data_IF_707596454843
#
_entry.id   IF_707596454843
#
_cell.length_a   1.000
_cell.length_b   1.000
_cell.length_c   1.000
_cell.angle_alpha   90.00
_cell.angle_beta   90.00
_cell.angle_gamma   90.00
#
_symmetry.space_group_name_H-M   'P 1'
#
loop_
_entity.id
_entity.type
_entity.pdbx_description
1 polymer ?
#
# COMPACT_ATOMS: atom_id res chain seq x y z
N UNK A 1 1.22 16.40 -12.57
CA UNK A 1 -0.09 16.89 -11.77
C UNK A 1 0.26 17.11 -10.55
N UNK A 2 -0.31 18.19 -9.81
CA UNK A 2 -0.25 18.72 -8.77
C UNK A 2 -0.48 17.99 -7.92
N UNK A 3 0.17 18.41 -6.68
CA UNK A 3 0.13 17.66 -5.56
C UNK A 3 -1.26 17.58 -4.84
N UNK A 4 -1.92 16.59 -4.92
CA UNK A 4 -3.62 16.39 -4.45
C UNK A 4 -3.54 15.46 -2.74
N UNK A 5 -2.22 15.46 -2.73
CA UNK A 5 -2.38 14.24 -1.07
C UNK A 5 -1.44 14.35 -0.12
N UNK A 6 -1.52 14.13 0.97
CA UNK A 6 -0.55 14.18 1.83
C UNK A 6 0.73 13.31 1.78
N UNK A 7 -0.12 12.18 1.13
CA UNK A 7 1.00 10.85 1.30
C UNK A 7 0.32 9.36 0.54
N UNK A 8 0.96 8.40 0.22
CA UNK A 8 0.65 7.90 -0.61
C UNK A 8 0.60 6.22 0.65
N UNK A 9 -0.50 5.53 0.89
CA UNK A 9 -0.55 4.47 1.83
C UNK A 9 -0.09 3.26 0.64
N UNK A 10 1.01 2.93 0.32
CA UNK A 10 1.04 1.37 -0.29
C UNK A 10 0.56 -0.15 0.83
N UNK A 11 -0.03 -0.50 0.64
CA UNK A 11 -0.54 -1.82 1.27
C UNK A 11 0.55 -3.05 1.06
N UNK A 12 1.00 -3.67 1.55
CA UNK A 12 1.79 -5.08 1.42
C UNK A 12 0.95 -5.77 1.07
N UNK A 13 1.66 -7.35 0.79
CA UNK A 13 1.05 -8.60 1.17
C UNK A 13 1.74 -9.33 1.11
N UNK A 14 1.71 -10.55 1.50
CA UNK A 14 2.29 -11.99 2.16
C UNK A 14 3.47 -11.95 1.32
N UNK A 15 4.68 -12.00 1.73
CA UNK A 15 6.03 -12.01 0.90
C UNK A 15 6.02 -13.54 0.71
N UNK A 16 6.82 -14.04 -0.56
CA UNK A 16 7.24 -15.56 -0.69
C UNK A 16 8.17 -16.20 0.50
N UNK A 17 8.37 -17.75 0.70
CA UNK A 17 9.23 -18.11 1.98
C UNK A 17 10.60 -17.73 1.84
N UNK A 18 10.98 -17.34 0.67
CA UNK A 18 12.79 -16.69 0.16
C UNK A 18 12.57 -15.22 0.58
N UNK A 19 11.54 -14.72 0.58
CA UNK A 19 11.39 -13.38 1.00
C UNK A 19 11.19 -12.13 0.33
N UNK A 20 10.88 -12.59 -1.14
CA UNK A 20 10.83 -11.85 -2.83
C UNK A 20 9.15 -11.84 -2.69
N UNK A 21 9.08 -10.49 -3.36
CA UNK A 21 7.76 -10.07 -3.35
C UNK A 21 7.16 -11.19 -4.37
N UNK A 22 5.76 -11.37 -3.99
CA UNK A 22 4.64 -11.77 -5.15
C UNK A 22 4.55 -10.63 -6.43
N UNK A 23 4.30 -11.09 -7.21
CA UNK A 23 3.79 -10.33 -8.42
C UNK A 23 2.95 -9.51 -8.23
N UNK A 24 1.60 -9.92 -7.63
CA UNK A 24 0.44 -8.72 -7.14
C UNK A 24 1.38 -7.59 -6.33
N UNK A 25 2.28 -7.77 -5.53
CA UNK A 25 2.65 -6.87 -4.78
C UNK A 25 3.67 -5.96 -5.47
N UNK A 26 4.07 -6.69 -6.81
CA UNK A 26 4.64 -5.38 -7.76
C UNK A 26 4.04 -4.82 -8.55
N UNK A 27 2.77 -5.57 -8.98
CA UNK A 27 2.11 -4.35 -9.62
C UNK A 27 1.12 -2.96 -8.45
N UNK A 28 1.51 -3.37 -7.17
CA UNK A 28 1.03 -2.17 -6.13
C UNK A 28 2.22 -1.32 -6.49
N UNK A 29 3.18 -1.82 -6.11
CA UNK A 29 4.37 -0.78 -6.25
C UNK A 29 4.50 -0.16 -7.25
N UNK A 30 4.27 -0.64 -8.63
CA UNK A 30 4.46 0.14 -9.81
C UNK A 30 3.34 1.24 -9.73
N UNK A 31 1.60 1.10 -9.32
CA UNK A 31 0.70 2.09 -9.11
C UNK A 31 1.20 2.98 -7.98
N UNK A 32 1.98 2.53 -6.99
CA UNK A 32 2.53 3.90 -6.07
C UNK A 32 3.49 4.35 -6.84
N UNK A 33 4.19 4.07 -7.50
CA UNK A 33 6.05 4.77 -7.92
C UNK A 33 5.18 5.55 -9.19
N UNK A 34 4.08 5.43 -10.02
CA UNK A 34 3.33 6.41 -10.90
C UNK A 34 2.93 7.91 -10.33
N UNK A 35 1.96 7.47 -9.22
CA UNK A 35 1.81 8.72 -8.37
C UNK A 35 2.47 9.42 -7.60
N UNK A 36 3.73 8.75 -7.42
CA UNK A 36 4.46 9.68 -6.92
C UNK A 36 5.40 10.49 -7.88
N UNK A 37 5.72 9.76 -8.96
CA UNK A 37 6.28 10.33 -10.15
C UNK A 37 5.63 11.48 -10.44
N UNK A 38 4.38 11.69 -10.87
CA UNK A 38 3.63 12.00 -11.02
C UNK A 38 3.12 13.44 -10.00
N UNK A 39 3.53 13.48 -8.86
CA UNK A 39 3.82 14.84 -7.72
C UNK A 39 2.55 14.11 -7.21
N UNK A 40 1.62 13.43 -7.24
CA UNK A 40 0.42 13.14 -6.40
C UNK A 40 0.90 13.54 -5.10
N UNK A 41 1.69 13.09 -4.09
CA UNK A 41 2.06 13.58 -2.74
C UNK A 41 3.56 13.08 -3.02
N UNK A 42 4.07 13.61 -1.36
CA UNK A 42 5.63 13.88 -1.22
C UNK A 42 6.03 12.52 -0.83
N UNK A 43 5.23 12.08 -0.29
CA UNK A 43 6.29 10.45 0.53
C UNK A 43 4.62 9.69 0.75
N UNK A 44 5.40 8.15 0.48
CA UNK A 44 4.92 6.55 0.11
C UNK A 44 5.23 6.24 1.53
N UNK A 45 3.75 5.48 2.30
CA UNK A 45 3.98 4.60 3.78
C UNK A 45 4.03 3.23 3.38
N UNK A 46 5.06 3.17 2.77
CA UNK A 46 5.27 1.01 2.30
C UNK A 46 4.88 0.21 3.87
N UNK A 47 3.65 -0.51 3.57
CA UNK A 47 3.07 -0.77 4.78
C UNK A 47 2.90 -2.59 4.66
N UNK A 48 3.09 -3.30 6.23
CA UNK A 48 3.23 -4.83 5.74
C UNK A 48 4.63 -4.91 6.86
N UNK A 49 3.95 -5.93 7.93
CA UNK A 49 5.05 -6.55 8.88
C UNK A 49 5.69 -7.67 8.02
N UNK A 50 6.20 -8.54 9.30
CA UNK A 50 7.29 -10.00 8.45
C UNK A 50 5.90 -10.61 8.26
N UNK A 51 6.31 -11.63 7.08
CA UNK A 51 5.89 -12.51 6.62
C UNK A 51 6.06 -13.36 5.89
N UNK A 52 5.85 -14.83 5.66
CA UNK A 52 6.75 -15.69 4.78
C UNK A 52 7.56 -16.54 5.39
N UNK A 53 7.94 -16.10 6.55
CA UNK A 53 8.68 -17.16 7.09
C UNK A 53 10.34 -16.65 7.23
N UNK A 54 10.81 -15.48 6.06
CA UNK A 54 11.92 -15.17 5.76
C UNK A 54 13.01 -14.28 7.03
N UNK A 55 12.15 -13.98 7.63
CA UNK A 55 12.57 -12.52 8.60
C UNK A 55 12.42 -11.19 8.23
N UNK A 56 12.17 -11.29 6.78
CA UNK A 56 11.57 -9.98 6.09
C UNK A 56 10.32 -9.31 6.31
N UNK A 57 10.48 -7.94 6.04
CA UNK A 57 8.95 -7.51 6.45
C UNK A 57 8.74 -6.82 5.15
N UNK A 58 7.21 -6.77 4.37
CA UNK A 58 7.19 -6.59 3.53
C UNK A 58 7.35 -4.83 3.03
N UNK A 59 6.97 -4.38 4.25
CA UNK A 59 7.30 -2.68 4.41
C UNK A 59 8.56 -2.31 3.49
N UNK A 60 10.00 -3.51 4.33
CA UNK A 60 11.46 -3.28 3.56
C UNK A 60 11.16 -3.61 2.00
N UNK A 61 10.45 -5.01 1.76
CA UNK A 61 10.38 -5.42 0.28
C UNK A 61 10.27 -4.38 -0.46
N UNK A 62 8.91 -3.42 -0.11
CA UNK A 62 8.03 -2.67 -1.13
C UNK A 62 9.07 -1.40 -1.33
N UNK A 63 9.71 -0.79 -0.09
CA UNK A 63 11.11 -0.01 -0.21
C UNK A 63 12.02 -0.12 -1.11
N UNK A 64 12.10 -1.51 -1.21
CA UNK A 64 13.30 -1.70 -2.32
C UNK A 64 12.86 -1.89 -3.70
N UNK A 65 10.93 -2.58 -4.07
CA UNK A 65 11.02 -2.50 -5.19
C UNK A 65 10.89 -0.29 -5.59
N UNK A 66 10.29 -0.26 -4.34
CA UNK A 66 10.14 1.45 -4.73
C UNK A 66 11.16 2.18 -5.38
N UNK A 67 12.53 2.10 -4.63
CA UNK A 67 13.38 2.71 -4.95
C UNK A 67 14.17 2.04 -6.39
N UNK A 68 13.76 0.84 -6.61
CA UNK A 68 14.20 0.40 -8.11
C UNK A 68 13.33 1.24 -9.00
N UNK A 69 12.43 1.47 -9.00
CA UNK A 69 11.54 2.06 -10.04
C UNK A 69 11.48 3.71 -9.55
N UNK A 70 12.72 4.37 -8.92
CA UNK A 70 12.86 5.52 -9.59
C UNK A 70 12.17 6.61 -8.02
N UNK A 71 12.05 5.96 -6.86
CA UNK A 71 11.13 6.76 -6.25
C UNK A 71 12.42 6.54 -5.10
N UNK A 72 12.48 8.60 -4.22
CA UNK A 72 13.56 8.29 -3.71
C UNK A 72 13.31 7.75 -2.31
N UNK A 73 14.74 7.30 -2.13
CA UNK A 73 14.60 6.25 -0.53
C UNK A 73 13.94 7.17 0.51
N UNK A 74 14.64 8.20 0.83
CA UNK A 74 13.95 9.24 1.77
C UNK A 74 12.37 9.78 1.57
N UNK A 75 11.38 9.61 0.20
CA UNK A 75 10.25 9.50 0.36
C UNK A 75 9.24 8.14 0.96
N UNK A 76 10.23 7.66 1.34
CA UNK A 76 9.16 6.12 1.66
C UNK A 76 9.58 5.96 3.22
N UNK A 77 8.11 5.81 3.80
CA UNK A 77 8.44 5.49 4.93
C UNK A 77 7.51 4.59 5.86
N UNK A 78 8.01 3.78 6.61
CA UNK A 78 7.87 2.16 6.56
C UNK A 78 7.10 2.14 8.10
N UNK A 79 6.02 1.43 7.63
CA UNK A 79 5.26 0.65 8.45
C UNK A 79 5.32 -0.58 8.76
N UNK A 80 6.24 -1.24 9.52
CA UNK A 80 6.25 -2.59 9.46
C UNK A 80 6.31 -3.95 10.48
N UNK A 81 4.95 -3.21 11.02
CA UNK A 81 5.08 -4.32 12.60
C UNK A 81 3.36 -4.53 12.67
N UNK A 82 2.35 -4.34 10.88
CA UNK A 82 1.29 -4.85 11.28
C UNK A 82 1.26 -5.84 10.60
N UNK A 83 0.53 -7.30 10.86
CA UNK A 83 0.06 -8.05 10.59
C UNK A 83 -1.33 -8.56 9.53
N UNK A 84 -2.16 -7.42 9.98
CA UNK A 84 -3.41 -7.20 9.66
C UNK A 84 -3.89 -5.69 8.86
N UNK A 85 -4.93 -5.75 7.57
CA UNK A 85 -4.69 -4.33 7.12
C UNK A 85 -5.40 -3.29 7.89
N UNK A 86 -6.02 -4.01 8.73
CA UNK A 86 -6.25 -2.57 10.02
C UNK A 86 -5.48 -2.04 10.80
N UNK A 87 -4.23 -3.33 11.28
CA UNK A 87 -3.57 -2.45 11.76
C UNK A 87 -2.40 -1.28 11.07
N UNK A 88 -2.08 -1.99 9.66
CA UNK A 88 -1.32 -0.81 8.62
C UNK A 88 -2.25 -0.06 8.51
N UNK A 89 -3.07 0.46 8.47
CA UNK A 89 -3.83 1.83 8.57
C UNK A 89 -3.52 3.10 10.31
N UNK A 90 -4.28 1.75 11.26
CA UNK A 90 -3.79 2.35 12.45
C UNK A 90 -2.30 2.90 12.75
N UNK A 91 -1.44 2.10 12.53
CA UNK A 91 -0.02 2.51 12.58
C UNK A 91 0.37 3.71 11.19
N UNK A 92 0.50 3.70 10.21
CA UNK A 92 0.40 4.67 9.18
C UNK A 92 -0.32 5.96 9.56
N UNK A 93 -1.58 6.12 10.41
CA UNK A 93 -2.38 7.07 11.11
C UNK A 93 -1.04 7.94 11.99
N UNK A 94 -0.20 6.85 12.80
CA UNK A 94 0.35 7.17 13.67
C UNK A 94 1.89 7.89 13.09
N UNK A 95 2.39 7.57 12.26
CA UNK A 95 3.53 7.68 11.30
C UNK A 95 3.22 9.10 11.02
N UNK A 96 2.24 9.54 10.00
CA UNK A 96 1.52 10.23 9.56
C UNK A 96 1.52 11.52 10.21
N UNK A 97 0.58 11.30 11.49
CA UNK A 97 0.54 12.51 12.28
C UNK A 97 -0.82 13.21 12.23
N UNK A 98 -1.10 13.67 12.78
CA UNK A 98 -2.73 14.45 12.96
C UNK A 98 -2.88 15.53 11.27
N UNK A 99 -2.35 16.09 10.88
CA UNK A 99 -2.15 16.63 9.62
C UNK A 99 -2.22 16.14 8.88
N UNK A 100 -1.35 15.07 8.81
CA UNK A 100 -1.40 14.36 6.99
C UNK A 100 -2.67 13.70 6.91
N UNK A 101 -3.51 14.05 6.56
CA UNK A 101 -5.05 13.04 6.66
C UNK A 101 -5.74 13.19 5.14
N UNK A 102 -4.98 13.67 3.95
CA UNK A 102 -5.61 13.52 3.19
C UNK A 102 -4.53 12.11 2.27
N UNK A 103 -4.99 11.19 1.52
CA UNK A 103 -4.58 9.92 1.18
C UNK A 103 -5.03 9.58 0.07
N UNK A 104 -3.72 8.95 -0.74
CA UNK A 104 -4.16 8.50 -1.61
C UNK A 104 -4.02 6.72 -1.53
N UNK A 105 -4.52 5.58 -1.16
CA UNK A 105 -4.65 4.26 -1.05
C UNK A 105 -4.23 3.17 -2.22
N UNK A 106 -3.23 2.91 -2.14
CA UNK A 106 -2.62 1.79 -3.44
C UNK A 106 -2.75 0.44 -2.67
N UNK A 107 -3.87 -0.45 -3.09
CA UNK A 107 -3.43 -2.02 -2.85
C UNK A 107 -4.34 -2.44 -4.59
N UNK A 108 -4.27 -3.70 -4.04
CA UNK A 108 -4.99 -4.57 -5.38
C UNK A 108 -6.63 -4.27 -5.44
N UNK A 109 -6.82 -4.02 -7.12
CA UNK A 109 -8.40 -3.38 -7.33
C UNK A 109 -9.12 -4.30 -6.21
N UNK A 110 -9.21 -5.68 -6.09
CA UNK A 110 -10.43 -6.45 -5.39
C UNK A 110 -10.23 -5.61 -3.94
N UNK A 111 -9.55 -5.13 -3.10
CA UNK A 111 -9.16 -4.87 -2.03
C UNK A 111 -9.72 -3.30 -1.81
N UNK A 112 -9.75 -2.79 -2.46
CA UNK A 112 -9.66 -0.82 -2.67
C UNK A 112 -10.98 -0.27 -1.57
N UNK A 113 -12.27 -0.61 -1.89
CA UNK A 113 -13.59 -0.98 -1.39
C UNK A 113 -13.44 -0.92 0.07
N UNK A 114 -12.83 -2.50 0.77
CA UNK A 114 -12.79 -2.53 1.89
C UNK A 114 -11.80 -1.65 2.54
N UNK A 115 -10.71 -1.37 2.06
CA UNK A 115 -9.21 -0.85 2.47
C UNK A 115 -9.53 0.97 2.89
N UNK A 116 -10.68 1.39 1.81
CA UNK A 116 -10.79 2.73 1.99
C UNK A 116 -11.45 2.89 3.05
N UNK A 117 -13.01 2.24 3.46
CA UNK A 117 -13.95 2.13 4.04
C UNK A 117 -12.82 2.08 5.95
N UNK A 118 -12.03 1.04 6.04
CA UNK A 118 -11.10 1.25 7.21
C UNK A 118 -10.40 2.65 7.22
N UNK A 119 -9.90 2.95 6.43
CA UNK A 119 -8.95 4.66 5.82
C UNK A 119 -10.22 5.92 6.45
N UNK A 120 -11.57 5.93 6.35
CA UNK A 120 -12.34 6.73 6.51
C UNK A 120 -12.68 6.75 7.82
N UNK A 121 -13.14 5.46 8.55
CA UNK A 121 -13.45 5.14 9.92
C UNK A 121 -12.27 5.55 11.09
N UNK A 122 -11.30 5.93 10.38
CA UNK A 122 -9.49 5.94 11.10
C UNK A 122 -9.59 7.02 11.11
N UNK A 123 -10.05 8.25 10.10
CA UNK A 123 -9.87 9.68 9.63
C UNK A 123 -9.12 10.31 8.61
N UNK A 124 -9.36 9.63 7.85
CA UNK A 124 -8.46 9.84 6.86
C UNK A 124 -9.39 10.33 5.57
N UNK A 125 -9.26 11.43 5.11
CA UNK A 125 -9.37 11.36 3.67
C UNK A 125 -9.22 10.74 2.24
N UNK A 126 -9.63 9.96 1.60
CA UNK A 126 -9.15 9.10 1.24
C UNK A 126 -9.76 8.55 -0.18
N UNK A 127 -9.01 8.27 -1.40
CA UNK A 127 -9.42 8.40 -2.67
C UNK A 127 -8.00 6.81 -3.23
N UNK A 128 -8.71 5.93 -3.46
CA UNK A 128 -8.50 4.32 -3.76
C UNK A 128 -7.91 4.19 -5.12
N UNK A 129 -6.50 4.20 -5.40
CA UNK A 129 -6.07 3.40 -6.94
C UNK A 129 -5.72 1.93 -6.71
N UNK A 130 -6.69 1.47 -7.58
CA UNK A 130 -6.61 -0.07 -7.52
C UNK A 130 -5.31 -0.41 -8.94
N UNK A 131 -4.38 -1.21 -8.09
CA UNK A 131 -3.96 -2.12 -8.98
C UNK A 131 -4.26 -3.14 -9.20
N UNK A 132 -4.04 -3.36 -10.72
CA UNK A 132 -4.39 -4.74 -11.69
C UNK A 132 -3.94 -5.70 -10.95
N UNK A 133 -4.71 -6.93 -10.91
CA UNK A 133 -4.26 -8.87 -9.79
C UNK A 133 -4.57 -9.35 -11.04
N UNK A 134 -2.89 -9.87 -11.29
CA UNK A 134 -3.01 -10.84 -11.81
C UNK A 134 -3.50 -11.80 -11.35
N UNK A 135 -3.86 -13.20 -12.81
CA UNK A 135 -5.01 -14.24 -12.67
C UNK A 135 -6.08 -13.55 -13.20
N UNK A 136 -7.30 -14.09 -13.21
CA UNK A 136 -8.22 -13.89 -14.27
C UNK A 136 -9.57 -14.26 -13.04
N UNK A 137 -10.24 -15.74 -13.75
CA UNK A 137 -11.81 -15.27 -12.70
C UNK A 137 -11.84 -15.09 -11.30
N UNK A 138 -10.66 -15.93 -10.31
CA UNK A 138 -10.56 -16.29 -9.01
C UNK A 138 -10.12 -14.94 -8.42
N UNK A 139 -9.56 -13.87 -8.63
CA UNK A 139 -10.09 -12.68 -8.19
C UNK A 139 -10.72 -11.66 -8.20
N UNK A 140 -11.65 -11.85 -9.60
CA UNK A 140 -13.16 -11.46 -9.60
C UNK A 140 -13.96 -11.80 -8.69
N UNK A 141 -13.95 -13.39 -7.94
CA UNK A 141 -14.80 -13.82 -7.25
C UNK A 141 -14.15 -13.34 -5.49
N UNK A 142 -13.20 -13.42 -5.97
CA UNK A 142 -12.54 -12.97 -3.92
C UNK A 142 -12.96 -11.05 -4.31
N UNK A 143 -13.27 -10.24 -5.41
CA UNK A 143 -13.76 -8.76 -4.77
C UNK A 143 -15.48 -8.93 -4.78
N UNK A 144 -16.08 -10.03 -5.27
CA UNK A 144 -17.19 -10.15 -4.89
C UNK A 144 -17.61 -10.48 -3.36
N UNK A 145 -16.50 -10.88 -3.06
CA UNK A 145 -16.90 -11.07 -1.58
C UNK A 145 -15.85 -10.48 -0.24
N UNK A 146 -15.01 -9.32 -0.71
CA UNK A 146 -14.54 -8.25 -0.43
C UNK A 146 -16.24 -7.19 -0.39
N UNK A 147 -16.67 -7.02 -1.49
CA UNK A 147 -17.39 -6.06 -1.64
C UNK A 147 -18.83 -6.43 -0.75
N UNK A 148 -19.39 -7.87 -0.47
CA UNK A 148 -20.38 -7.76 0.62
C UNK A 148 -20.01 -8.04 1.56
#
# INVERSE_FOLDING_TARGET
MKRTFDAILLLGLRLNPDGSAQEEMLLRSRKAAELWKAGAAPVIVACGGPTGGSGRTEAEVLKEELVSLGVAESAVLLEDRSMITTENIVNARKILGADRRNVALVTSDYHVFRSRLICRRLGFRVKGFGAPTPGGQARRDNRRLEAM
#
